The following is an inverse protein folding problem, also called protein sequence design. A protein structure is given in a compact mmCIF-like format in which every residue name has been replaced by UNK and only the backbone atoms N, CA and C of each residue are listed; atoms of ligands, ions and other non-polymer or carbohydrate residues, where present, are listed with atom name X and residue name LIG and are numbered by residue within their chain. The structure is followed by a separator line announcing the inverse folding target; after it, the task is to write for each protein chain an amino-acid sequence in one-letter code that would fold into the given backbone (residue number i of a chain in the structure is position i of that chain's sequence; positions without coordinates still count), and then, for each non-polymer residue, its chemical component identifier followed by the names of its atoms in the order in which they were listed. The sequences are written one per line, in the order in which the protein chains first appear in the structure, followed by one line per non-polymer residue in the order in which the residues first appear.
data_IF_021371794972
#
_entry.id   IF_021371794972
#
_cell.length_a   1.000
_cell.length_b   1.000
_cell.length_c   1.000
_cell.angle_alpha   90.00
_cell.angle_beta   90.00
_cell.angle_gamma   90.00
#
_symmetry.space_group_name_H-M   'P 1'
#
loop_
_entity.id
_entity.type
_entity.pdbx_description
1 polymer ?
#
# COMPACT_ATOMS: atom_id res chain seq x y z
N UNK A 1 -16.32 -12.98 -18.21
CA UNK A 1 -15.69 -12.03 -18.94
C UNK A 1 -16.23 -10.74 -19.10
N UNK A 2 -16.82 -9.58 -18.64
CA UNK A 2 -17.29 -8.15 -18.19
C UNK A 2 -16.21 -7.89 -17.18
N UNK A 3 -15.95 -8.66 -15.97
CA UNK A 3 -14.61 -8.83 -15.23
C UNK A 3 -13.41 -8.36 -16.05
N UNK A 4 -13.11 -9.27 -16.51
CA UNK A 4 -11.89 -9.12 -17.17
C UNK A 4 -11.51 -7.77 -18.33
N UNK A 5 -12.53 -7.64 -18.91
CA UNK A 5 -13.30 -6.23 -19.88
C UNK A 5 -13.07 -4.84 -18.50
N UNK A 6 -13.55 -4.90 -17.48
CA UNK A 6 -13.40 -3.83 -16.52
C UNK A 6 -11.81 -3.67 -16.06
N UNK A 7 -11.35 -4.89 -15.78
CA UNK A 7 -9.92 -4.83 -15.18
C UNK A 7 -9.09 -3.72 -16.09
N UNK A 8 -9.11 -4.60 -17.35
CA UNK A 8 -8.08 -3.87 -18.74
C UNK A 8 -8.47 -2.43 -19.09
N UNK A 9 -10.06 -2.58 -18.79
CA UNK A 9 -10.86 -0.43 -19.06
C UNK A 9 -9.58 0.27 -18.23
N UNK A 10 -9.81 -0.06 -16.47
CA UNK A 10 -9.56 0.54 -15.53
C UNK A 10 -7.95 0.76 -15.43
N UNK A 11 -7.44 -0.67 -15.70
CA UNK A 11 -5.93 -0.89 -14.62
C UNK A 11 -5.02 -0.61 -15.92
N UNK A 12 -5.43 -0.47 -17.75
CA UNK A 12 -4.99 -0.48 -18.83
C UNK A 12 -3.88 -1.92 -18.84
N UNK A 13 -4.01 -3.01 -18.47
CA UNK A 13 -3.19 -4.26 -17.74
C UNK A 13 -4.32 -5.39 -18.48
N UNK A 14 -3.80 -6.40 -19.85
CA UNK A 14 -4.18 -7.19 -20.21
C UNK A 14 -4.49 -8.05 -19.45
N UNK A 15 -5.63 -8.96 -19.50
CA UNK A 15 -5.91 -10.14 -18.03
C UNK A 15 -5.93 -11.54 -18.46
N UNK A 16 -5.20 -12.54 -18.25
CA UNK A 16 -5.50 -13.79 -18.92
C UNK A 16 -5.81 -15.19 -17.68
N UNK A 17 -7.15 -15.03 -17.90
CA UNK A 17 -7.66 -16.39 -17.08
C UNK A 17 -6.59 -17.38 -16.97
N UNK A 18 -6.68 -18.26 -15.74
CA UNK A 18 -5.62 -19.40 -15.65
C UNK A 18 -7.06 -20.20 -15.29
N UNK A 19 -7.61 -19.82 -14.81
CA UNK A 19 -8.98 -20.88 -14.34
C UNK A 19 -9.84 -20.55 -15.09
N UNK A 20 -11.13 -20.89 -15.77
CA UNK A 20 -12.23 -20.34 -15.30
C UNK A 20 -13.64 -21.34 -14.70
N UNK A 21 -14.38 -20.15 -14.56
CA UNK A 21 -15.17 -20.33 -12.66
C UNK A 21 -16.65 -21.22 -13.92
N UNK A 22 -17.07 -22.28 -13.23
CA UNK A 22 -18.71 -22.97 -13.49
C UNK A 22 -19.69 -22.86 -12.55
N UNK A 23 -20.36 -21.56 -13.43
CA UNK A 23 -21.16 -20.86 -12.18
C UNK A 23 -20.93 -19.88 -11.52
N UNK A 24 -21.31 -19.07 -10.53
CA UNK A 24 -21.35 -17.85 -9.78
C UNK A 24 -21.93 -18.04 -8.47
N UNK A 25 -21.68 -17.20 -7.35
CA UNK A 25 -22.05 -17.06 -6.72
C UNK A 25 -22.49 -18.86 -5.68
N UNK A 26 -23.77 -18.72 -5.33
CA UNK A 26 -24.17 -20.21 -4.64
C UNK A 26 -24.46 -21.24 -5.55
N UNK A 27 -23.89 -21.03 -6.80
CA UNK A 27 -24.00 -21.86 -7.96
C UNK A 27 -22.79 -22.39 -8.46
N UNK A 28 -21.67 -22.06 -7.98
CA UNK A 28 -20.34 -21.92 -8.09
C UNK A 28 -20.23 -23.12 -7.69
N UNK A 29 -19.52 -24.01 -8.29
CA UNK A 29 -19.59 -25.83 -8.36
C UNK A 29 -17.62 -25.97 -8.83
N UNK A 30 -16.92 -25.27 -9.51
CA UNK A 30 -16.07 -25.52 -10.34
C UNK A 30 -14.91 -24.85 -10.81
N UNK A 31 -14.09 -25.00 -11.29
CA UNK A 31 -13.33 -24.38 -11.90
C UNK A 31 -12.54 -24.93 -13.00
N UNK A 32 -12.34 -24.40 -14.44
CA UNK A 32 -11.53 -25.29 -15.54
C UNK A 32 -10.58 -24.64 -15.61
N UNK A 33 -9.76 -25.85 -15.37
CA UNK A 33 -7.84 -25.11 -15.46
C UNK A 33 -7.67 -25.08 -16.68
N UNK A 34 -7.29 -24.49 -17.35
CA UNK A 34 -6.97 -23.76 -19.22
C UNK A 34 -5.84 -24.74 -19.40
N UNK A 35 -4.37 -24.41 -18.61
CA UNK A 35 -3.49 -25.60 -19.01
C UNK A 35 -3.41 -26.82 -18.95
N UNK A 36 -4.01 -27.72 -17.61
CA UNK A 36 -4.66 -28.84 -17.19
C UNK A 36 -5.50 -29.12 -18.03
N UNK A 37 -5.81 -28.59 -18.91
CA UNK A 37 -7.39 -28.83 -19.65
C UNK A 37 -8.51 -29.77 -19.24
N UNK A 38 -8.89 -29.33 -17.77
CA UNK A 38 -9.66 -30.35 -16.76
C UNK A 38 -10.28 -29.14 -15.87
N UNK A 39 -11.53 -30.00 -15.35
CA UNK A 39 -12.02 -29.60 -14.52
C UNK A 39 -12.25 -29.93 -13.67
N UNK A 40 -11.93 -29.06 -11.80
CA UNK A 40 -11.77 -28.90 -11.21
C UNK A 40 -13.08 -28.50 -10.18
N UNK A 41 -13.51 -29.97 -10.14
CA UNK A 41 -15.34 -30.07 -9.25
C UNK A 41 -14.84 -30.28 -7.62
N UNK A 42 -15.76 -29.29 -6.53
CA UNK A 42 -15.33 -28.99 -5.46
C UNK A 42 -16.58 -29.51 -4.60
N UNK A 43 -16.90 -29.94 -3.68
CA UNK A 43 -17.74 -30.69 -2.58
C UNK A 43 -17.54 -30.23 -1.49
N UNK A 44 -18.77 -29.42 -0.89
CA UNK A 44 -18.30 -28.71 0.68
C UNK A 44 -18.50 -29.70 1.68
N UNK A 45 -17.43 -30.32 2.56
CA UNK A 45 -17.80 -31.22 3.47
C UNK A 45 -17.96 -30.51 4.87
N UNK A 46 -19.19 -31.07 5.73
CA UNK A 46 -19.51 -30.23 6.65
C UNK A 46 -18.80 -30.12 7.84
N UNK A 47 -17.64 -30.51 7.70
CA UNK A 47 -16.54 -30.32 8.76
C UNK A 47 -15.60 -28.96 8.48
N UNK A 48 -15.13 -28.69 7.06
CA UNK A 48 -14.30 -27.46 6.84
C UNK A 48 -13.11 -27.13 7.32
N UNK A 49 -12.71 -28.11 6.58
CA UNK A 49 -10.95 -27.63 6.79
C UNK A 49 -10.46 -27.69 5.12
N UNK A 50 -10.67 -28.65 4.25
CA UNK A 50 -10.38 -28.59 2.98
C UNK A 50 -11.30 -28.69 2.26
N UNK A 51 -11.40 -28.59 1.01
CA UNK A 51 -12.95 -28.34 -0.24
C UNK A 51 -12.20 -29.67 -0.89
N UNK A 52 -12.85 -31.07 -0.95
CA UNK A 52 -12.44 -32.41 -1.43
C UNK A 52 -12.70 -31.99 -3.08
N UNK A 53 -11.64 -31.99 -3.58
CA UNK A 53 -11.48 -31.80 -5.02
C UNK A 53 -11.61 -33.14 -6.12
N UNK A 54 -12.82 -33.06 -7.17
CA UNK A 54 -12.40 -34.05 -7.91
C UNK A 54 -12.23 -33.40 -9.40
N UNK A 55 -11.12 -34.46 -10.01
CA UNK A 55 -10.51 -33.88 -11.82
C UNK A 55 -11.75 -34.77 -11.91
N UNK A 56 -11.96 -34.28 -13.95
CA UNK A 56 -12.69 -34.40 -14.84
C UNK A 56 -12.12 -33.96 -15.87
N UNK A 57 -12.41 -35.12 -16.83
CA UNK A 57 -11.98 -33.78 -18.02
C UNK A 57 -13.50 -33.23 -18.77
N UNK A 58 -13.13 -32.56 -19.76
CA UNK A 58 -14.59 -31.94 -20.39
C UNK A 58 -15.44 -33.23 -20.98
N UNK A 59 -14.77 -33.92 -21.30
CA UNK A 59 -15.53 -35.53 -22.22
C UNK A 59 -16.19 -36.38 -21.48
N UNK A 60 -15.56 -36.56 -20.30
CA UNK A 60 -16.32 -37.59 -19.36
C UNK A 60 -17.61 -37.02 -18.67
N UNK A 61 -18.44 -38.53 -19.02
CA UNK A 61 -19.49 -38.25 -18.98
C UNK A 61 -20.11 -38.41 -17.37
N UNK A 62 -19.31 -38.69 -16.76
CA UNK A 62 -19.44 -37.77 -15.15
C UNK A 62 -19.28 -36.18 -14.76
N UNK A 63 -19.06 -35.60 -15.86
CA UNK A 63 -19.22 -34.15 -15.89
C UNK A 63 -20.81 -33.95 -15.73
N UNK A 64 -21.12 -34.50 -16.90
CA UNK A 64 -22.98 -34.25 -16.98
C UNK A 64 -23.40 -34.40 -15.47
N UNK A 65 -23.49 -35.88 -14.94
CA UNK A 65 -23.44 -36.18 -13.67
C UNK A 65 -23.73 -35.19 -12.28
N UNK A 66 -21.74 -34.51 -12.75
CA UNK A 66 -21.53 -33.18 -11.54
C UNK A 66 -22.70 -31.95 -11.72
N UNK A 67 -22.44 -31.76 -12.82
CA UNK A 67 -22.79 -29.85 -13.37
C UNK A 67 -23.94 -30.09 -13.78
N UNK A 68 -24.75 -31.01 -14.84
CA UNK A 68 -25.70 -31.08 -15.59
C UNK A 68 -25.63 -30.75 -16.71
N UNK A 69 -26.02 -30.80 -18.13
CA UNK A 69 -25.79 -30.96 -19.37
C UNK A 69 -25.78 -29.82 -19.55
N UNK A 70 -26.94 -28.84 -19.71
CA UNK A 70 -26.78 -27.28 -19.68
C UNK A 70 -25.52 -26.67 -19.53
N UNK A 71 -25.11 -26.83 -18.03
CA UNK A 71 -24.09 -25.73 -17.86
C UNK A 71 -22.57 -26.51 -18.24
N UNK A 72 -22.63 -27.96 -18.52
CA UNK A 72 -21.26 -28.40 -19.50
C UNK A 72 -21.33 -27.88 -20.91
N UNK A 73 -22.75 -27.87 -21.60
CA UNK A 73 -22.41 -27.03 -23.07
C UNK A 73 -21.86 -25.50 -22.54
N UNK A 74 -22.36 -25.05 -21.92
CA UNK A 74 -22.49 -23.49 -21.97
C UNK A 74 -20.82 -23.39 -21.24
N UNK A 75 -20.49 -24.26 -20.74
CA UNK A 75 -18.65 -23.96 -20.53
C UNK A 75 -17.73 -24.35 -21.72
N UNK A 76 -18.10 -25.29 -22.54
CA UNK A 76 -17.84 -25.81 -23.75
C UNK A 76 -18.05 -24.44 -24.40
N UNK A 77 -18.88 -23.83 -24.98
CA UNK A 77 -18.96 -22.45 -25.60
C UNK A 77 -17.86 -21.39 -25.03
N UNK A 78 -18.06 -21.22 -23.67
CA UNK A 78 -17.56 -20.74 -23.26
C UNK A 78 -15.65 -20.70 -22.88
N UNK A 79 -15.50 -21.73 -23.19
CA UNK A 79 -13.88 -22.35 -22.80
C UNK A 79 -14.14 -22.21 -24.75
N UNK A 80 -14.21 -22.64 -25.70
CA UNK A 80 -14.13 -21.81 -27.26
C UNK A 80 -13.38 -20.43 -27.39
N UNK A 81 -14.48 -19.49 -26.93
CA UNK A 81 -13.95 -18.27 -26.88
C UNK A 81 -13.28 -17.88 -25.97
N UNK A 82 -12.94 -18.57 -25.22
CA UNK A 82 -11.81 -18.28 -24.34
C UNK A 82 -10.21 -18.59 -24.95
N UNK A 83 -10.38 -19.79 -25.22
CA UNK A 83 -9.01 -20.16 -26.27
C UNK A 83 -8.90 -20.03 -27.26
N UNK A 84 -10.00 -19.33 -28.21
CA UNK A 84 -10.10 -18.33 -29.54
C UNK A 84 -9.21 -17.19 -29.42
N UNK A 85 -9.82 -16.30 -28.32
CA UNK A 85 -10.03 -14.82 -28.02
C UNK A 85 -9.03 -14.44 -26.79
N UNK A 86 -9.25 -15.02 -25.81
CA UNK A 86 -8.32 -15.02 -24.62
C UNK A 86 -6.74 -14.81 -24.92
N UNK A 87 -6.04 -14.12 -23.82
CA UNK A 87 -4.68 -14.11 -23.69
C UNK A 87 -4.03 -15.65 -23.23
N UNK A 88 -3.19 -15.63 -24.45
CA UNK A 88 -2.00 -16.78 -23.84
C UNK A 88 -1.64 -15.95 -22.79
N UNK A 89 -0.90 -16.80 -21.66
CA UNK A 89 -0.24 -17.09 -20.32
C UNK A 89 1.58 -16.70 -20.87
N UNK A 90 1.99 -15.80 -20.79
CA UNK A 90 3.22 -15.33 -20.94
C UNK A 90 3.82 -14.50 -19.29
N UNK A 91 4.61 -15.35 -18.81
CA UNK A 91 5.22 -15.03 -17.78
C UNK A 91 6.33 -13.73 -17.63
N UNK A 92 6.98 -13.32 -18.90
CA UNK A 92 7.70 -12.89 -18.88
C UNK A 92 6.52 -11.09 -19.01
N UNK A 93 5.81 -11.48 -19.52
CA UNK A 93 4.49 -10.49 -19.65
C UNK A 93 4.29 -9.99 -18.51
N UNK A 94 3.99 -10.87 -17.26
CA UNK A 94 3.44 -10.56 -16.01
C UNK A 94 4.46 -9.91 -15.16
N UNK A 95 5.84 -10.56 -15.84
CA UNK A 95 6.76 -9.62 -14.31
C UNK A 95 7.03 -8.31 -14.95
N UNK A 96 6.69 -7.92 -15.99
CA UNK A 96 6.49 -6.52 -16.71
C UNK A 96 5.35 -5.80 -16.56
N UNK A 97 4.21 -6.18 -15.46
CA UNK A 97 3.38 -5.89 -15.32
C UNK A 97 2.68 -5.38 -16.77
N UNK A 98 2.35 -6.54 -17.90
CA UNK A 98 1.67 -6.12 -18.79
C UNK A 98 0.48 -7.26 -19.37
N UNK A 99 0.78 -8.30 -18.09
CA UNK A 99 -0.61 -8.75 -18.23
C UNK A 99 -0.91 -9.26 -16.87
N UNK A 100 -1.74 -9.45 -16.50
CA UNK A 100 -2.27 -10.06 -15.40
C UNK A 100 -3.08 -11.34 -15.48
N UNK A 101 -2.41 -12.59 -14.36
CA UNK A 101 -3.40 -13.99 -14.18
C UNK A 101 -4.64 -13.40 -13.22
N UNK A 102 -5.21 -14.27 -13.69
CA UNK A 102 -6.79 -13.82 -13.27
C UNK A 102 -7.35 -15.51 -13.24
N UNK A 103 -7.49 -15.46 -11.37
CA UNK A 103 -7.70 -16.80 -11.17
C UNK A 103 -9.46 -16.88 -10.61
N UNK A 104 -10.25 -17.56 -10.63
CA UNK A 104 -11.77 -17.99 -10.16
C UNK A 104 -11.75 -18.72 -8.98
N UNK A 105 -12.52 -18.16 -7.61
CA UNK A 105 -12.36 -19.00 -6.91
C UNK A 105 -13.75 -18.52 -5.39
N UNK A 106 -13.53 -19.23 -4.36
CA UNK A 106 -14.34 -18.57 -3.39
C UNK A 106 -13.72 -18.61 -1.89
N UNK A 107 -13.33 -17.87 -1.25
CA UNK A 107 -12.48 -17.99 0.05
C UNK A 107 -13.51 -18.53 0.89
N UNK A 108 -14.98 -18.10 0.69
CA UNK A 108 -15.82 -18.49 1.77
C UNK A 108 -15.94 -20.12 1.69
N UNK A 109 -15.93 -20.97 1.33
CA UNK A 109 -15.90 -22.15 0.17
C UNK A 109 -14.72 -22.98 0.64
N UNK A 110 -13.11 -21.78 0.12
CA UNK A 110 -12.36 -22.75 0.10
C UNK A 110 -11.91 -23.13 -1.63
N UNK A 111 -13.24 -23.25 -1.76
CA UNK A 111 -12.98 -23.59 -3.56
C UNK A 111 -11.87 -22.88 -4.57
N UNK A 112 -11.46 -23.48 -5.51
CA UNK A 112 -10.12 -23.15 -5.98
C UNK A 112 -9.19 -22.19 -5.38
N UNK A 113 -9.22 -22.73 -4.37
CA UNK A 113 -7.60 -22.11 -3.16
C UNK A 113 -6.94 -22.43 -3.36
N UNK A 114 -6.85 -23.90 -3.12
CA UNK A 114 -5.41 -24.67 -3.48
C UNK A 114 -4.87 -24.58 -4.56
N UNK A 115 -5.31 -25.00 -5.71
CA UNK A 115 -5.24 -24.37 -7.04
C UNK A 115 -4.36 -23.25 -7.26
N UNK A 116 -5.10 -22.05 -7.04
CA UNK A 116 -4.75 -20.66 -6.95
C UNK A 116 -3.03 -20.47 -6.26
N UNK A 117 -3.06 -21.14 -5.23
CA UNK A 117 -1.44 -20.88 -4.26
C UNK A 117 -0.79 -21.67 -4.57
N UNK A 118 -1.29 -23.21 -5.88
CA UNK A 118 -0.05 -23.88 -6.18
C UNK A 118 0.34 -23.34 -7.79
N UNK A 119 -0.51 -22.49 -8.37
CA UNK A 119 0.35 -21.77 -9.16
C UNK A 119 0.84 -20.47 -9.36
N UNK A 120 0.28 -19.74 -8.04
CA UNK A 120 0.78 -18.67 -7.05
C UNK A 120 2.40 -18.81 -6.86
N UNK A 121 2.79 -19.89 -6.37
CA UNK A 121 4.08 -20.54 -6.07
C UNK A 121 4.98 -20.56 -7.12
N UNK A 122 4.08 -21.09 -8.72
CA UNK A 122 4.89 -21.12 -9.87
C UNK A 122 5.24 -19.68 -10.70
N UNK A 123 4.28 -18.95 -10.17
CA UNK A 123 4.75 -17.33 -10.30
C UNK A 123 5.14 -16.73 -9.99
N UNK A 124 5.49 -16.75 -8.62
CA UNK A 124 6.26 -16.19 -7.49
C UNK A 124 7.67 -16.07 -7.94
N UNK A 125 8.74 -14.54 -8.24
CA UNK A 125 9.67 -14.36 -8.36
C UNK A 125 10.61 -14.28 -6.86
N UNK A 126 11.70 -14.27 -7.16
CA UNK A 126 12.54 -13.95 -6.40
C UNK A 126 12.76 -12.37 -6.12
N UNK A 127 13.24 -11.99 -4.50
CA UNK A 127 13.07 -10.82 -4.40
C UNK A 127 13.69 -9.69 -5.59
N UNK A 128 13.16 -8.88 -5.73
CA UNK A 128 13.71 -7.78 -7.47
C UNK A 128 14.66 -7.25 -6.50
N UNK A 129 15.59 -6.35 -7.19
CA UNK A 129 16.70 -5.12 -7.32
C UNK A 129 16.17 -3.88 -6.75
N UNK A 130 16.45 -2.95 -6.20
CA UNK A 130 15.60 -1.89 -5.84
C UNK A 130 16.81 -0.61 -6.25
N UNK A 131 16.10 0.13 -6.68
CA UNK A 131 17.10 1.50 -6.72
C UNK A 131 17.14 1.89 -5.76
N UNK A 132 18.81 2.87 -5.92
CA UNK A 132 18.93 3.89 -4.76
C UNK A 132 19.64 5.28 -5.34
N UNK A 133 19.19 6.09 -5.76
CA UNK A 133 19.35 6.90 -6.89
C UNK A 133 19.89 6.37 -7.99
N UNK A 134 21.16 6.74 -8.74
CA UNK A 134 21.53 6.41 -9.84
C UNK A 134 22.64 4.84 -9.76
N UNK A 135 22.30 4.45 -8.49
CA UNK A 135 22.87 2.81 -8.46
C UNK A 135 21.74 1.77 -8.18
N UNK A 136 21.66 0.22 -8.73
CA UNK A 136 20.95 -0.39 -8.13
C UNK A 136 21.26 -1.81 -7.17
N UNK A 137 20.57 -1.72 -6.08
CA UNK A 137 21.03 -2.55 -5.19
C UNK A 137 20.38 -4.20 -5.35
N UNK A 138 21.27 -5.02 -5.71
CA UNK A 138 20.78 -6.61 -5.92
C UNK A 138 20.48 -7.03 -4.83
N UNK A 139 19.43 -7.71 -4.32
CA UNK A 139 19.29 -8.75 -3.45
C UNK A 139 19.94 -10.21 -2.97
N UNK A 140 20.71 -10.21 -4.17
CA UNK A 140 21.70 -11.41 -4.24
C UNK A 140 22.99 -10.86 -3.39
N UNK A 141 23.62 -9.32 -2.88
CA UNK A 141 24.57 -8.77 -2.73
C UNK A 141 24.35 -9.17 -1.60
N UNK A 142 25.85 -9.34 -1.31
CA UNK A 142 26.26 -10.24 0.56
C UNK A 142 26.23 -9.24 1.25
N UNK A 143 26.54 -7.42 1.22
CA UNK A 143 25.96 -6.68 2.42
C UNK A 143 24.50 -6.50 2.28
N UNK A 144 24.14 -6.49 3.90
CA UNK A 144 23.01 -5.93 4.12
C UNK A 144 22.64 -4.80 3.98
N UNK A 145 21.10 -4.62 3.15
CA UNK A 145 20.48 -3.47 3.51
C UNK A 145 19.14 -3.73 3.88
N UNK A 146 18.47 -2.91 4.04
CA UNK A 146 17.11 -2.79 4.78
C UNK A 146 16.46 -1.32 4.52
N UNK A 147 15.27 -1.40 4.05
CA UNK A 147 13.86 -0.55 4.01
C UNK A 147 12.60 -0.40 5.08
N UNK A 148 12.34 0.50 5.71
CA UNK A 148 11.36 1.06 6.61
C UNK A 148 10.52 1.50 5.82
N UNK A 149 9.26 0.67 5.55
CA UNK A 149 8.10 0.73 4.37
C UNK A 149 6.84 0.75 5.44
N UNK A 150 6.86 0.69 6.66
CA UNK A 150 5.71 1.08 7.66
C UNK A 150 5.99 1.01 9.14
N UNK A 151 5.40 2.14 9.38
CA UNK A 151 5.89 2.07 11.00
C UNK A 151 3.66 1.76 11.48
N UNK A 152 3.93 1.37 12.77
CA UNK A 152 2.70 0.64 13.36
C UNK A 152 2.89 0.92 14.68
N UNK A 153 2.06 2.03 15.50
CA UNK A 153 2.24 2.32 17.37
C UNK A 153 1.09 1.55 17.69
N UNK A 154 0.89 1.28 19.10
CA UNK A 154 -0.42 0.81 20.16
C UNK A 154 -0.83 -0.51 19.29
N UNK A 155 0.02 -1.40 18.76
CA UNK A 155 -0.31 -2.95 18.08
C UNK A 155 -0.84 -3.55 19.33
N UNK A 156 -0.66 -3.40 20.96
CA UNK A 156 -0.87 -4.03 22.25
C UNK A 156 -1.37 -2.79 23.05
N UNK A 157 -2.58 -2.81 23.27
CA UNK A 157 -3.35 -1.76 24.25
C UNK A 157 -2.76 -1.34 25.89
N UNK A 158 -2.18 -2.42 25.94
CA UNK A 158 -1.46 -2.46 27.38
C UNK A 158 0.12 -1.97 27.34
N UNK A 159 0.49 -2.01 26.19
CA UNK A 159 2.27 -1.80 26.15
C UNK A 159 1.79 -0.55 25.22
N UNK A 160 1.92 0.61 25.35
CA UNK A 160 2.45 1.65 24.11
C UNK A 160 3.43 1.69 23.22
N UNK A 161 4.07 0.33 22.81
CA UNK A 161 4.76 -0.38 21.65
C UNK A 161 4.88 0.30 20.13
N UNK A 162 5.83 0.66 19.57
CA UNK A 162 6.08 0.71 18.46
C UNK A 162 7.02 0.30 17.61
N UNK A 163 6.28 -0.54 16.16
CA UNK A 163 7.32 -0.96 15.47
C UNK A 163 7.56 -0.54 14.63
N UNK A 164 8.66 -0.56 13.77
CA UNK A 164 9.21 -0.42 12.40
C UNK A 164 9.11 -1.42 12.24
N UNK A 165 8.77 -1.66 10.40
CA UNK A 165 8.47 -2.79 9.52
C UNK A 165 9.55 -2.40 9.31
N UNK A 166 10.98 -2.99 8.39
CA UNK A 166 11.99 -3.38 8.32
C UNK A 166 11.54 -4.15 6.60
N UNK A 167 11.95 -3.78 5.22
CA UNK A 167 11.77 -5.20 4.30
C UNK A 167 13.77 -5.54 3.86
N UNK A 168 14.03 -6.81 4.20
CA UNK A 168 15.29 -6.72 3.99
C UNK A 168 15.42 -6.72 2.37
N UNK A 169 16.22 -5.99 2.22
CA UNK A 169 16.48 -5.69 0.64
C UNK A 169 17.55 -6.52 -0.21
N UNK A 170 18.68 -6.54 0.55
CA UNK A 170 19.69 -6.89 0.17
C UNK A 170 20.99 -7.78 1.39
N UNK A 171 21.44 -8.76 1.47
CA UNK A 171 22.11 -9.61 1.96
C UNK A 171 21.60 -10.70 3.05
N UNK A 172 22.22 -10.38 4.24
CA UNK A 172 21.87 -10.96 5.69
C UNK A 172 21.47 -10.00 6.72
N UNK A 173 20.15 -10.00 7.36
CA UNK A 173 20.11 -9.34 8.44
C UNK A 173 20.82 -10.24 9.82
N UNK A 174 21.30 -9.88 10.85
CA UNK A 174 21.93 -10.26 12.07
C UNK A 174 21.42 -9.80 12.97
N UNK A 175 20.20 -10.42 14.31
CA UNK A 175 20.35 -9.38 15.53
C UNK A 175 21.19 -8.93 16.17
N UNK A 176 22.61 -9.20 16.49
CA UNK A 176 23.49 -8.52 16.77
C UNK A 176 24.09 -8.41 16.29
N UNK A 177 24.32 -7.74 14.71
CA UNK A 177 25.20 -6.87 14.61
C UNK A 177 24.61 -5.08 14.48
N UNK A 178 25.45 -4.18 14.09
CA UNK A 178 24.82 -2.88 14.11
C UNK A 178 24.61 -2.17 12.51
N UNK A 179 23.12 -1.87 12.73
CA UNK A 179 23.45 -1.21 11.17
C UNK A 179 23.37 0.37 11.30
N UNK A 180 23.61 0.69 10.00
CA UNK A 180 23.69 1.97 9.81
C UNK A 180 22.02 3.11 9.24
N UNK A 181 21.98 3.89 9.56
CA UNK A 181 20.72 4.75 9.56
C UNK A 181 20.99 5.58 8.97
N UNK A 182 20.97 5.83 8.01
CA UNK A 182 21.05 6.83 6.60
C UNK A 182 21.16 7.87 6.66
N UNK A 183 19.85 8.41 6.59
CA UNK A 183 19.14 9.45 7.35
C UNK A 183 19.55 10.33 8.34
N UNK A 184 19.97 9.44 9.27
CA UNK A 184 20.35 10.21 10.69
C UNK A 184 21.59 9.71 10.72
N UNK A 185 22.35 9.77 9.93
CA UNK A 185 23.83 9.67 9.78
C UNK A 185 24.46 8.47 11.02
N UNK A 186 23.92 7.83 11.74
CA UNK A 186 24.16 7.31 12.99
C UNK A 186 24.24 5.66 12.83
N UNK A 187 24.93 5.07 13.39
CA UNK A 187 24.68 3.27 14.01
C UNK A 187 23.55 3.20 14.75
N UNK A 188 23.13 1.97 14.72
CA UNK A 188 21.81 1.93 15.46
C UNK A 188 22.09 0.06 15.71
N UNK A 189 21.08 -0.42 16.74
CA UNK A 189 21.39 -1.89 17.10
C UNK A 189 19.69 -2.05 16.62
N UNK A 190 19.01 -2.76 16.15
CA UNK A 190 17.93 -3.06 16.07
C UNK A 190 17.31 -4.23 17.26
N UNK A 191 16.54 -3.36 17.84
CA UNK A 191 16.12 -4.10 19.01
C UNK A 191 15.21 -4.74 18.64
N UNK A 192 14.96 -6.08 19.04
CA UNK A 192 13.96 -7.42 19.65
C UNK A 192 13.29 -6.92 17.85
N UNK A 193 13.91 -7.77 17.31
CA UNK A 193 14.01 -8.39 15.87
C UNK A 193 12.51 -9.32 15.48
N UNK A 194 11.58 -9.43 15.32
CA UNK A 194 10.61 -10.28 15.42
C UNK A 194 9.92 -10.59 13.74
N UNK A 195 9.72 -11.45 13.56
CA UNK A 195 8.64 -12.00 12.19
C UNK A 195 6.86 -11.77 13.18
N UNK A 196 6.17 -11.51 11.99
CA UNK A 196 5.05 -11.54 12.91
C UNK A 196 4.39 -12.32 11.34
N UNK A 197 3.46 -13.56 12.32
CA UNK A 197 2.21 -14.15 11.73
C UNK A 197 1.22 -14.06 12.27
N UNK A 198 0.33 -13.05 11.52
CA UNK A 198 -1.05 -12.63 12.47
C UNK A 198 -0.84 -11.72 13.32
N UNK A 199 -1.11 -12.70 14.15
CA UNK A 199 -1.18 -12.48 15.85
C UNK A 199 -0.24 -12.79 16.51
N UNK A 200 0.54 -13.64 15.75
CA UNK A 200 1.82 -14.38 16.63
C UNK A 200 3.04 -13.40 16.48
N UNK A 201 3.61 -13.45 17.45
CA UNK A 201 5.38 -12.71 17.52
C UNK A 201 6.62 -13.59 17.79
N UNK A 202 7.47 -13.68 16.64
CA UNK A 202 8.26 -14.91 16.81
C UNK A 202 9.82 -13.81 16.75
N UNK A 203 10.62 -13.96 17.16
CA UNK A 203 11.91 -13.26 18.28
C UNK A 203 12.77 -13.92 16.93
N UNK A 204 13.63 -13.19 16.31
CA UNK A 204 14.47 -13.99 14.70
C UNK A 204 15.85 -13.77 15.41
N UNK A 205 16.88 -14.19 14.73
CA UNK A 205 18.31 -14.13 14.67
C UNK A 205 18.91 -13.51 13.43
N UNK A 206 17.82 -14.36 12.50
CA UNK A 206 18.71 -13.75 11.23
C UNK A 206 17.39 -13.57 9.99
N UNK A 207 17.64 -13.01 9.11
CA UNK A 207 16.71 -12.67 8.22
C UNK A 207 17.36 -12.26 6.63
N UNK A 208 16.84 -12.86 5.41
CA UNK A 208 17.25 -12.26 4.35
C UNK A 208 16.36 -11.72 2.99
N UNK A 209 17.18 -11.40 2.63
CA UNK A 209 16.93 -10.61 1.07
C UNK A 209 15.06 -10.73 0.79
N UNK A 210 14.14 -10.00 0.56
CA UNK A 210 12.84 -10.31 1.05
C UNK A 210 12.10 -10.76 2.09
N UNK A 211 12.82 -10.77 3.32
CA UNK A 211 11.51 -10.77 4.33
C UNK A 211 11.12 -9.60 4.93
N UNK A 212 10.59 -9.93 5.88
CA UNK A 212 9.54 -8.49 6.46
C UNK A 212 9.81 -8.66 7.88
N UNK A 213 10.73 -7.79 8.75
CA UNK A 213 11.23 -8.31 9.83
C UNK A 213 10.62 -6.82 10.88
N UNK A 214 9.96 -7.13 11.92
CA UNK A 214 9.74 -5.77 12.71
C UNK A 214 10.72 -5.58 13.67
N UNK A 215 10.44 -4.64 14.03
CA UNK A 215 11.80 -4.18 15.70
C UNK A 215 11.18 -2.76 16.20
N UNK A 216 11.62 -2.80 17.11
CA UNK A 216 10.89 -2.35 18.07
C UNK A 216 11.80 -0.51 17.85
N UNK A 217 10.34 0.41 18.02
CA UNK A 217 11.32 1.71 17.26
C UNK A 217 10.72 2.78 18.67
N UNK A 218 11.88 2.94 19.21
CA UNK A 218 11.46 4.49 20.71
C UNK A 218 11.04 5.44 19.89
N UNK A 219 11.23 5.77 18.32
CA UNK A 219 10.09 6.49 17.73
C UNK A 219 11.40 7.64 16.74
N UNK A 220 12.41 6.37 16.41
CA UNK A 220 13.83 6.65 15.77
C UNK A 220 13.45 6.56 14.14
N UNK A 221 12.29 5.70 13.87
CA UNK A 221 12.06 5.62 12.41
C UNK A 221 11.44 6.36 11.68
N UNK A 222 11.29 6.65 10.52
CA UNK A 222 10.67 7.51 9.25
C UNK A 222 10.19 6.50 8.45
N UNK A 223 8.92 6.33 7.71
CA UNK A 223 8.97 5.43 6.54
C UNK A 223 9.68 5.97 5.63
N UNK A 224 10.50 5.58 4.81
CA UNK A 224 11.51 5.51 3.46
C UNK A 224 12.84 5.68 4.13
N UNK A 225 13.14 5.55 5.93
CA UNK A 225 14.64 5.43 5.80
C UNK A 225 15.23 3.72 5.64
N UNK A 226 16.31 4.40 5.12
CA UNK A 226 17.45 3.25 4.47
C UNK A 226 18.39 2.55 5.77
N UNK A 227 18.43 1.97 5.81
CA UNK A 227 19.23 0.80 6.94
C UNK A 227 20.25 -0.05 6.17
N UNK A 228 21.84 0.21 6.25
CA UNK A 228 22.92 -0.25 5.34
C UNK A 228 23.88 -1.28 6.52
N UNK A 229 25.04 -1.94 5.64
CA UNK A 229 26.00 -2.59 7.18
C UNK A 229 26.90 -1.26 7.13
N UNK A 230 27.39 -1.43 8.25
CA UNK A 230 28.21 -0.23 8.39
C UNK A 230 29.71 -0.37 7.38
N UNK A 231 29.86 1.22 7.70
CA UNK A 231 31.17 1.59 6.27
C UNK A 231 30.14 1.21 4.99
N UNK A 232 28.81 1.08 4.30
CA UNK A 232 27.99 1.29 3.12
C UNK A 232 27.19 2.83 3.58
N UNK A 233 27.06 3.51 2.37
CA UNK A 233 25.89 4.64 2.61
C UNK A 233 25.28 4.89 1.10
N UNK A 234 23.80 4.42 1.23
CA UNK A 234 23.21 4.45 -0.23
C UNK A 234 21.34 4.89 0.25
N UNK A 235 21.06 5.69 -0.06
CA UNK A 235 19.60 5.90 0.40
C UNK A 235 18.86 5.15 -1.14
N UNK A 236 18.02 4.27 -0.50
CA UNK A 236 16.91 3.88 -1.40
C UNK A 236 15.93 5.01 -1.95
N UNK A 237 15.43 4.89 -3.19
CA UNK A 237 14.26 6.09 -3.67
C UNK A 237 13.02 5.63 -2.67
N UNK A 238 12.06 7.06 -2.36
CA UNK A 238 11.58 7.05 -0.84
C UNK A 238 10.28 6.26 -1.76
N UNK A 239 9.32 5.82 -0.83
CA UNK A 239 7.84 5.61 -1.43
C UNK A 239 7.11 6.83 -1.64
N UNK A 240 6.54 6.62 -2.87
CA UNK A 240 6.04 8.44 -3.70
C UNK A 240 4.59 8.15 -2.57
N UNK A 241 4.28 9.50 -2.33
CA UNK A 241 3.31 10.03 -1.03
C UNK A 241 2.13 10.45 -1.83
N UNK A 242 1.06 9.88 -1.98
CA UNK A 242 -0.34 10.28 -2.49
C UNK A 242 -1.09 11.41 -2.21
N UNK A 243 -1.08 12.75 -2.99
CA UNK A 243 -1.80 14.02 -2.53
C UNK A 243 -2.83 13.48 -2.07
N UNK A 244 -3.01 14.40 -1.07
CA UNK A 244 -4.47 14.07 -0.34
C UNK A 244 -5.65 15.30 -0.99
N UNK A 245 -6.87 14.32 -1.33
CA UNK A 245 -8.63 14.68 -1.96
C UNK A 245 -8.91 15.18 -1.00
N UNK A 246 -8.93 15.26 0.45
CA UNK A 246 -9.77 15.48 1.05
C UNK A 246 -9.10 16.22 2.76
N UNK A 247 -9.41 17.62 2.43
CA UNK A 247 -9.00 18.17 3.76
C UNK A 247 -9.73 18.60 4.76
N UNK A 248 -9.43 18.37 6.10
CA UNK A 248 -10.83 18.83 7.40
C UNK A 248 -9.44 19.69 8.18
N UNK A 249 -10.12 21.09 8.86
CA UNK A 249 -9.50 21.62 9.91
C UNK A 249 -10.05 20.69 11.72
N UNK A 250 -9.10 20.28 11.88
CA UNK A 250 -8.94 19.74 13.05
C UNK A 250 -8.27 20.61 14.43
N UNK A 251 -9.15 20.27 15.79
CA UNK A 251 -8.67 20.68 16.94
C UNK A 251 -9.45 19.83 17.99
N UNK A 252 -8.85 20.10 19.03
CA UNK A 252 -9.25 19.41 20.20
C UNK A 252 -10.09 20.13 20.63
N UNK A 253 -11.38 18.81 21.29
CA UNK A 253 -12.58 19.97 22.05
C UNK A 253 -12.36 20.37 23.46
N UNK A 254 -11.25 19.75 24.33
CA UNK A 254 -10.49 20.28 25.34
C UNK A 254 -9.00 21.00 25.12
N UNK A 255 -8.77 22.09 25.10
CA UNK A 255 -7.35 23.37 24.82
C UNK A 255 -6.47 21.98 26.35
N UNK A 256 -6.85 21.56 27.41
CA UNK A 256 -6.47 21.33 28.58
C UNK A 256 -5.54 19.89 27.56
N UNK A 257 -5.96 18.90 26.70
CA UNK A 257 -6.02 18.07 26.13
C UNK A 257 -4.59 17.92 25.31
N UNK A 258 -4.22 19.27 24.62
CA UNK A 258 -3.23 19.97 23.59
C UNK A 258 -2.49 19.10 23.55
N UNK A 259 -1.28 18.72 24.89
CA UNK A 259 -0.27 18.25 24.41
C UNK A 259 -0.61 16.38 23.67
N UNK A 260 -1.97 15.66 24.34
CA UNK A 260 -2.31 14.72 24.04
C UNK A 260 -2.79 14.79 22.70
N UNK A 261 -3.30 15.90 21.86
CA UNK A 261 -3.59 15.75 20.53
C UNK A 261 -2.71 15.67 19.98
N UNK A 262 -1.51 16.96 20.31
CA UNK A 262 -0.35 17.09 19.11
C UNK A 262 0.37 15.80 19.33
N UNK A 263 0.29 14.84 20.38
CA UNK A 263 1.58 13.61 20.40
C UNK A 263 0.47 12.96 19.25
N UNK A 264 -0.57 12.55 19.78
CA UNK A 264 -1.82 11.96 19.01
C UNK A 264 -1.53 11.97 17.18
N UNK A 265 -1.71 12.84 17.35
CA UNK A 265 -1.48 13.54 15.75
C UNK A 265 -0.53 13.19 14.71
N UNK A 266 0.76 13.63 15.43
CA UNK A 266 1.69 13.09 15.21
C UNK A 266 2.44 11.69 14.96
N UNK A 267 1.93 10.81 15.97
CA UNK A 267 1.89 9.62 15.61
C UNK A 267 1.12 8.80 14.64
N UNK A 268 -0.16 9.13 14.79
CA UNK A 268 -0.88 8.82 13.46
C UNK A 268 -0.02 9.02 12.19
N UNK A 269 -0.02 10.37 11.70
CA UNK A 269 0.61 11.00 10.51
C UNK A 269 1.72 10.24 10.67
N UNK A 270 3.02 9.89 11.49
CA UNK A 270 3.74 9.00 11.15
C UNK A 270 3.73 7.47 10.69
N UNK A 271 2.66 7.08 10.81
CA UNK A 271 2.63 5.57 10.26
C UNK A 271 1.94 5.70 9.15
N UNK A 272 1.30 6.84 7.74
CA UNK A 272 1.06 6.95 7.27
C UNK A 272 -0.60 7.01 6.71
N UNK A 273 -1.33 6.95 7.78
CA UNK A 273 -2.90 7.07 7.72
C UNK A 273 -3.38 8.25 7.74
N UNK A 274 -2.47 9.44 7.98
CA UNK A 274 -3.37 10.63 7.29
C UNK A 274 -2.27 11.61 7.25
N UNK A 275 -2.07 12.52 6.56
CA UNK A 275 -1.22 14.12 6.08
C UNK A 275 -1.68 15.14 6.91
N UNK A 276 -0.56 15.75 7.48
CA UNK A 276 -0.72 16.83 8.79
C UNK A 276 -0.11 17.71 7.94
N UNK A 277 -0.89 18.84 8.01
CA UNK A 277 -0.42 20.59 7.38
C UNK A 277 -0.43 21.25 8.76
N UNK A 278 0.53 22.30 8.49
CA UNK A 278 0.23 23.59 9.70
C UNK A 278 0.35 24.75 8.75
N UNK A 279 -0.69 25.25 9.16
CA UNK A 279 -0.39 27.14 8.71
C UNK A 279 0.92 27.45 8.89
N UNK A 280 1.66 28.61 8.47
CA UNK A 280 2.80 29.12 8.91
C UNK A 280 2.55 29.93 9.95
N UNK A 281 3.45 30.06 10.86
CA UNK A 281 3.37 31.08 12.45
C UNK A 281 2.11 30.41 12.81
N UNK A 282 1.35 30.01 13.00
CA UNK A 282 0.25 28.95 13.70
C UNK A 282 0.63 27.75 14.13
N UNK A 283 0.54 27.46 15.94
CA UNK A 283 0.78 26.51 16.62
C UNK A 283 0.04 25.31 16.04
N UNK A 284 0.41 24.21 17.16
CA UNK A 284 0.14 22.63 16.52
C UNK A 284 -1.23 22.56 17.36
N UNK A 285 -1.86 24.05 17.84
CA UNK A 285 -3.50 23.56 18.06
C UNK A 285 -4.47 23.60 17.49
N UNK A 286 -4.46 24.02 16.15
CA UNK A 286 -5.46 23.64 14.98
C UNK A 286 -4.43 23.18 13.62
N UNK A 287 -4.93 22.06 13.42
CA UNK A 287 -3.96 21.62 12.10
C UNK A 287 -5.38 21.04 11.35
N UNK A 288 -4.19 21.33 9.71
CA UNK A 288 -5.20 20.70 8.67
C UNK A 288 -4.98 19.32 8.68
N UNK A 289 -5.41 18.21 8.87
CA UNK A 289 -5.27 16.66 8.06
C UNK A 289 -5.98 16.57 6.99
N UNK A 290 -5.20 16.20 6.10
CA UNK A 290 -5.72 15.50 4.84
C UNK A 290 -5.52 14.31 4.51
N UNK A 291 -6.21 13.79 3.67
CA UNK A 291 -6.22 12.22 3.42
C UNK A 291 -6.67 11.91 2.01
N UNK A 292 -6.47 10.78 1.61
CA UNK A 292 -7.07 10.22 0.31
C UNK A 292 -8.52 9.51 0.11
N UNK A 293 -8.91 9.03 1.51
CA UNK A 293 -10.32 8.70 1.37
C UNK A 293 -11.26 9.11 2.69
N UNK A 294 -12.23 9.82 2.63
CA UNK A 294 -13.22 10.11 3.53
C UNK A 294 -13.11 8.91 5.12
N UNK A 295 -13.47 7.35 4.61
CA UNK A 295 -13.07 6.72 5.96
C UNK A 295 -11.67 6.90 7.09
N UNK A 296 -10.44 7.78 6.33
CA UNK A 296 -9.18 7.69 7.18
C UNK A 296 -9.56 8.82 8.16
N UNK A 297 -10.48 10.14 8.17
CA UNK A 297 -10.79 10.40 9.62
C UNK A 297 -11.66 9.91 10.28
N UNK A 298 -12.35 8.94 9.93
CA UNK A 298 -13.42 8.25 11.19
C UNK A 298 -12.28 7.67 11.82
N UNK A 299 -11.14 6.78 11.39
CA UNK A 299 -10.48 6.24 12.11
C UNK A 299 -9.19 6.88 12.60
N UNK A 300 -9.31 8.40 12.17
CA UNK A 300 -8.34 9.39 12.77
C UNK A 300 -9.19 9.34 14.17
N UNK A 301 -10.17 10.31 13.90
CA UNK A 301 -10.82 9.96 14.80
C UNK A 301 -11.08 9.58 16.42
N UNK A 302 -11.43 7.73 16.26
CA UNK A 302 -11.46 7.13 16.64
C UNK A 302 -9.99 7.08 17.33
N UNK A 303 -9.37 6.68 16.86
CA UNK A 303 -7.58 6.10 17.11
C UNK A 303 -7.51 7.71 18.48
N UNK A 304 -7.82 8.97 18.02
CA UNK A 304 -7.35 9.99 19.21
C UNK A 304 -8.55 9.82 20.35
N UNK A 305 -9.53 9.34 19.92
CA UNK A 305 -10.59 9.30 21.44
C UNK A 305 -10.38 8.28 22.04
N UNK A 306 -9.59 6.83 21.60
CA UNK A 306 -9.09 5.22 22.35
C UNK A 306 -7.73 5.15 23.11
N UNK A 307 -7.34 5.54 22.24
CA UNK A 307 -5.82 5.51 22.20
C UNK A 307 -5.28 6.70 23.00
N UNK A 308 -5.60 8.08 22.41
CA UNK A 308 -5.15 9.37 23.53
C UNK A 308 -6.18 10.19 24.16
N UNK A 309 -7.07 9.48 24.14
CA UNK A 309 -8.30 9.79 25.10
C UNK A 309 -8.58 11.54 25.09
N UNK A 310 -9.12 11.93 23.99
CA UNK A 310 -9.08 13.06 23.20
C UNK A 310 -9.93 13.28 22.19
N UNK A 311 -11.23 13.96 22.69
CA UNK A 311 -12.08 14.33 21.85
C UNK A 311 -11.95 15.43 20.76
N UNK A 312 -11.94 15.14 19.60
CA UNK A 312 -11.47 16.33 18.24
C UNK A 312 -12.99 16.97 17.77
N UNK A 313 -13.01 18.42 17.23
CA UNK A 313 -13.56 18.77 16.80
C UNK A 313 -13.14 18.90 14.97
N UNK A 314 -13.58 18.24 13.64
CA UNK A 314 -13.23 18.78 12.47
C UNK A 314 -14.27 19.26 11.59
N UNK A 315 -13.66 20.07 11.24
CA UNK A 315 -14.31 21.60 10.19
C UNK A 315 -13.92 21.25 8.99
N UNK A 316 -15.29 20.72 8.17
CA UNK A 316 -14.79 20.45 6.54
C UNK A 316 -13.73 21.46 5.53
N UNK A 317 -12.73 21.70 5.21
CA UNK A 317 -11.98 22.48 3.83
C UNK A 317 -12.49 22.47 2.41
N UNK A 318 -12.75 23.56 1.72
CA UNK A 318 -12.94 23.39 0.37
C UNK A 318 -12.05 23.22 -0.49
N UNK A 319 -10.85 22.38 0.04
CA UNK A 319 -9.79 22.33 -0.75
C UNK A 319 -9.69 20.47 -1.22
N UNK A 320 -9.42 20.47 -2.50
CA UNK A 320 -9.54 19.14 -3.10
C UNK A 320 -7.88 18.62 -3.61
N UNK A 321 -7.25 19.95 -3.99
CA UNK A 321 -5.67 19.74 -4.69
C UNK A 321 -4.64 20.34 -3.54
N UNK A 322 -3.70 18.97 -3.43
CA UNK A 322 -2.15 19.60 -3.45
C UNK A 322 -1.42 19.73 -4.30
N UNK A 323 -0.06 20.97 -3.82
CA UNK A 323 0.91 20.93 -4.99
C UNK A 323 1.87 20.95 -4.05
N UNK A 324 3.28 20.59 -4.09
CA UNK A 324 4.37 20.77 -3.29
C UNK A 324 5.28 22.33 -4.31
N UNK A 325 5.67 23.28 -3.35
CA UNK A 325 6.28 24.39 -4.21
C UNK A 325 7.90 24.03 -4.05
N UNK A 326 7.87 23.53 -5.58
CA UNK A 326 9.84 23.17 -6.12
C UNK A 326 10.82 24.59 -6.13
N UNK A 327 10.08 25.74 -6.72
CA UNK A 327 10.99 26.86 -6.35
C UNK A 327 9.96 27.91 -6.28
N UNK A 328 10.58 29.16 -6.40
CA UNK A 328 9.75 30.14 -6.14
C UNK A 328 10.98 31.69 -5.90
N UNK A 329 10.94 32.42 -6.67
CA UNK A 329 12.07 33.67 -6.67
C UNK A 329 11.32 34.92 -5.86
N UNK A 330 11.42 34.76 -4.23
CA UNK A 330 10.65 35.68 -3.15
C UNK A 330 10.68 34.90 -1.96
N UNK A 331 10.07 34.93 -0.93
CA UNK A 331 9.28 34.87 0.50
C UNK A 331 7.93 34.55 -0.14
N UNK A 332 8.06 32.82 0.09
CA UNK A 332 6.41 32.40 -0.28
C UNK A 332 5.24 33.45 0.76
N UNK A 333 5.63 34.12 1.85
CA UNK A 333 4.64 33.96 3.08
C UNK A 333 4.07 35.57 2.45
N UNK A 334 5.18 36.02 2.10
CA UNK A 334 4.62 37.85 1.77
C UNK A 334 4.80 38.09 0.63
N UNK A 335 5.43 37.43 -0.52
CA UNK A 335 5.48 37.89 -2.00
C UNK A 335 4.54 36.81 -2.66
N UNK A 336 3.77 35.59 -2.55
CA UNK A 336 3.46 34.73 -3.11
C UNK A 336 1.63 35.51 -3.90
N UNK A 337 1.23 35.98 -4.63
CA UNK A 337 0.15 36.61 -4.97
C UNK A 337 -0.87 35.04 -5.13
N UNK A 338 -1.67 34.79 -4.13
CA UNK A 338 -3.12 34.13 -3.93
C UNK A 338 -4.45 34.60 -3.99
N UNK A 339 -4.34 35.52 -4.38
CA UNK A 339 -5.91 36.40 -4.75
C UNK A 339 -6.60 36.35 -3.09
N UNK A 340 -7.85 36.26 -3.07
CA UNK A 340 -8.63 36.96 -2.04
C UNK A 340 -8.23 35.78 -0.93
N UNK A 341 -7.91 34.60 -1.05
CA UNK A 341 -7.34 33.39 0.31
C UNK A 341 -7.94 32.47 0.58
N UNK A 342 -9.66 32.00 -0.17
CA UNK A 342 -10.50 31.77 -0.06
C UNK A 342 -10.12 30.06 -1.01
N UNK A 343 -9.72 30.18 -2.30
CA UNK A 343 -9.34 29.23 -3.10
C UNK A 343 -8.01 28.41 -3.00
N UNK A 344 -7.20 29.44 -2.94
CA UNK A 344 -5.49 28.62 -2.17
C UNK A 344 -5.51 29.39 -1.08
N UNK A 345 -4.19 28.21 -0.57
CA UNK A 345 -3.94 28.37 0.94
C UNK A 345 -2.53 27.84 1.00
N UNK A 346 -1.69 28.76 1.64
CA UNK A 346 -0.24 28.05 1.69
C UNK A 346 -0.19 27.35 3.27
N UNK A 347 0.16 26.14 2.91
CA UNK A 347 0.58 25.65 4.40
C UNK A 347 1.78 24.87 4.39
N UNK A 348 2.49 24.46 5.60
CA UNK A 348 3.65 23.33 5.73
C UNK A 348 3.11 22.11 6.27
N UNK A 349 3.56 21.57 4.93
CA UNK A 349 3.89 19.89 5.89
C UNK A 349 4.53 19.63 7.18
N UNK A 350 5.02 18.27 8.22
CA UNK A 350 5.48 17.85 9.14
C UNK A 350 7.31 17.96 8.79
N UNK A 351 7.55 17.99 7.44
CA UNK A 351 9.44 18.05 6.83
C UNK A 351 9.29 19.65 7.43
N UNK A 352 8.34 20.42 7.04
CA UNK A 352 8.65 21.80 6.69
C UNK A 352 8.45 22.40 5.47
N UNK A 353 8.23 21.71 4.39
CA UNK A 353 8.00 21.48 2.93
C UNK A 353 6.91 22.57 3.18
N UNK A 354 7.28 23.90 1.93
CA UNK A 354 5.85 24.42 1.84
C UNK A 354 4.96 23.99 0.97
N UNK A 355 3.95 24.08 0.73
CA UNK A 355 2.44 23.32 0.19
C UNK A 355 1.46 24.49 -0.36
N UNK A 356 1.10 24.35 -1.73
CA UNK A 356 0.08 24.83 -1.38
C UNK A 356 -1.54 24.24 -1.87
N UNK A 357 -2.36 24.19 -0.91
CA UNK A 357 -4.40 23.98 -1.20
C UNK A 357 -4.79 24.38 -2.29
N UNK A 358 -5.52 23.88 -2.88
CA UNK A 358 -6.24 24.37 -4.09
C UNK A 358 -8.28 23.88 -3.85
N UNK A 359 -8.86 24.73 -3.92
CA UNK A 359 -10.00 24.39 -4.56
C UNK A 359 -10.67 24.01 -5.79
N UNK A 360 -10.15 24.02 -6.31
CA UNK A 360 -10.00 23.89 -7.67
C UNK A 360 -8.99 23.72 -9.17
N UNK A 361 -8.92 23.07 -9.98
CA UNK A 361 -7.91 22.84 -10.82
C UNK A 361 -7.71 24.49 -11.46
N UNK A 362 -8.49 24.85 -11.96
CA UNK A 362 -8.38 26.37 -12.39
C UNK A 362 -7.81 27.06 -11.58
N UNK A 363 -7.72 27.28 -10.12
CA UNK A 363 -7.28 28.01 -9.25
C UNK A 363 -5.37 27.68 -9.52
N UNK A 364 -5.13 26.66 -9.62
CA UNK A 364 -4.04 25.73 -9.66
C UNK A 364 -3.04 26.28 -10.58
N UNK A 365 -3.48 26.69 -12.34
CA UNK A 365 -3.37 27.35 -13.43
C UNK A 365 -3.34 29.12 -12.89
N UNK A 366 -4.19 29.32 -12.34
CA UNK A 366 -4.18 31.25 -11.91
C UNK A 366 -2.82 31.25 -11.23
N UNK A 367 -2.67 30.51 -10.53
CA UNK A 367 -1.61 30.51 -8.91
C UNK A 367 0.13 30.75 -10.02
N UNK A 368 -0.18 29.92 -10.74
CA UNK A 368 1.39 29.82 -11.66
C UNK A 368 1.46 31.25 -12.50
N UNK A 369 0.35 31.37 -13.39
CA UNK A 369 0.24 32.30 -14.13
C UNK A 369 0.32 34.03 -13.63
N UNK A 370 -0.27 33.97 -12.14
CA UNK A 370 0.42 35.15 -11.43
C UNK A 370 2.26 35.22 -10.51
N UNK A 371 2.20 33.74 -10.66
CA UNK A 371 3.49 33.81 -10.01
C UNK A 371 4.50 33.14 -11.12
N UNK A 372 5.42 33.74 -11.82
CA UNK A 372 5.74 33.60 -12.70
C UNK A 372 6.67 32.20 -12.46
N UNK A 373 7.92 32.41 -11.31
CA UNK A 373 8.68 31.84 -10.71
C UNK A 373 8.60 30.77 -10.11
N UNK A 374 6.75 30.53 -10.03
CA UNK A 374 6.63 29.26 -8.93
C UNK A 374 6.31 27.87 -9.92
N UNK A 375 7.65 27.02 -9.16
CA UNK A 375 6.79 25.69 -10.00
C UNK A 375 6.25 25.02 -8.67
N UNK A 376 5.76 23.84 -9.34
CA UNK A 376 4.60 22.66 -8.30
C UNK A 376 4.77 21.81 -9.27
N UNK A 377 4.83 20.95 -8.19
CA UNK A 377 4.96 19.98 -8.33
C UNK A 377 3.40 18.74 -7.67
N UNK A 378 2.84 17.36 -8.27
CA UNK A 378 1.94 16.85 -7.56
C UNK A 378 2.72 15.79 -6.61
N UNK A 379 3.57 15.50 -6.38
CA UNK A 379 4.12 14.31 -5.89
C UNK A 379 5.45 15.15 -4.99
N UNK A 380 4.84 15.11 -3.15
CA UNK A 380 6.14 15.22 -2.62
C UNK A 380 7.36 14.73 -2.08
N UNK A 381 8.48 15.04 -2.27
CA UNK A 381 9.71 13.81 -2.21
C UNK A 381 10.49 13.20 -2.92
N UNK A 382 10.02 12.93 -4.43
CA UNK A 382 10.34 12.63 -5.04
C UNK A 382 11.18 13.38 -6.31
N UNK A 383 12.29 13.76 -6.41
CA UNK A 383 12.99 14.51 -7.29
C UNK A 383 13.54 13.25 -8.74
N UNK A 384 12.46 12.96 -9.05
CA UNK A 384 12.77 11.97 -10.51
C UNK A 384 13.94 11.85 -11.20
#
# INVERSE_FOLDING_TARGET
FELCEEIEAELGVETCPINWPIGCGKEFKGVYDRAGKKIIHFTSNTNAKAAEATQVELDDPKLVELIGQARRDQLADEIELLEGAGAEFDMERVRHGKLSPVFFGSALTNFGVEPFLEEFLRMTTPPLSRKAGDQVVNAFDDDFSGFVFKIQANMNKAHRDRIAFVRVCSGRFDADKEVYLVQQNRKVKLSRPQQMMAADREIIEEAYAGDIIGVFDPGMFSIGDTLCAPGKSFQFDPIPTFAPEHFRRVRPKDTLKRKQFIKGTEQIAQEGGIQIFKIPYAGMEEVIVGCVGTLQFDVFEYRLKNEYKVDIIMDNLPYEYLRWVDAFDGNLDDDLVMGNGQDIKLVEDYQGSKLLLFSAPWSIKWVQDKNKSLVLSEFGGAKF
#
